data_IF_748280681233
#
_entry.id   IF_748280681233
#
_cell.length_a   1.000
_cell.length_b   1.000
_cell.length_c   1.000
_cell.angle_alpha   90.00
_cell.angle_beta   90.00
_cell.angle_gamma   90.00
#
_symmetry.space_group_name_H-M   'P 1'
#
loop_
_entity.id
_entity.type
_entity.pdbx_description
1 polymer ?
#
# COMPACT_ATOMS: atom_id res chain seq x y z
N UNK A 1 27.87 -14.68 -8.33
CA UNK A 1 26.43 -15.55 -7.59
C UNK A 1 25.42 -14.16 -7.05
N UNK A 2 24.32 -14.22 -7.21
CA UNK A 2 23.40 -13.08 -6.90
C UNK A 2 23.52 -13.01 -5.14
N UNK A 3 23.80 -11.51 -4.62
CA UNK A 3 23.93 -11.09 -3.42
C UNK A 3 23.04 -11.75 -2.75
N UNK A 4 22.18 -12.73 -3.21
CA UNK A 4 20.80 -12.48 -2.41
C UNK A 4 20.66 -13.93 -1.69
N UNK A 5 20.39 -14.68 -0.85
CA UNK A 5 19.82 -15.63 -0.30
C UNK A 5 18.89 -16.55 -1.58
N UNK A 6 18.86 -17.62 -2.11
CA UNK A 6 18.27 -18.47 -2.94
C UNK A 6 16.70 -18.60 -2.60
N UNK A 7 16.28 -18.11 -1.43
CA UNK A 7 14.93 -18.18 -1.15
C UNK A 7 14.33 -17.03 -1.68
N UNK A 8 15.22 -15.51 -1.51
CA UNK A 8 14.50 -14.53 -2.25
C UNK A 8 14.56 -14.91 -3.63
N UNK A 9 15.78 -15.58 -4.23
CA UNK A 9 15.66 -15.66 -5.95
C UNK A 9 14.15 -16.02 -6.25
N UNK A 10 13.78 -17.04 -5.52
CA UNK A 10 12.48 -17.99 -5.97
C UNK A 10 11.09 -17.12 -5.98
N UNK A 11 11.13 -16.16 -5.38
CA UNK A 11 10.25 -15.16 -5.25
C UNK A 11 9.88 -14.44 -6.45
N UNK A 12 8.59 -14.42 -6.70
CA UNK A 12 8.13 -14.23 -8.22
C UNK A 12 7.93 -12.85 -7.87
N UNK A 13 8.25 -12.02 -8.78
CA UNK A 13 8.01 -10.23 -8.90
C UNK A 13 6.20 -10.03 -8.94
N UNK A 14 6.23 -8.94 -8.36
CA UNK A 14 4.68 -8.42 -8.32
C UNK A 14 4.41 -7.43 -9.57
N UNK A 15 3.95 -8.11 -10.37
CA UNK A 15 3.62 -7.49 -11.68
C UNK A 15 2.13 -6.87 -11.38
N UNK A 16 1.64 -6.70 -10.35
CA UNK A 16 0.58 -5.44 -10.27
C UNK A 16 0.82 -3.90 -10.43
N UNK A 17 2.54 -3.49 -9.59
CA UNK A 17 3.11 -2.55 -9.91
C UNK A 17 3.04 -1.75 -11.41
N UNK A 18 3.08 -2.74 -12.40
CA UNK A 18 3.50 -2.55 -13.60
C UNK A 18 1.92 -2.29 -14.18
N UNK A 19 0.66 -3.11 -13.43
CA UNK A 19 -0.64 -2.45 -13.81
C UNK A 19 -1.18 -1.42 -13.35
N UNK A 20 -0.38 -0.76 -12.28
CA UNK A 20 -0.96 0.39 -11.47
C UNK A 20 0.10 1.54 -12.36
N UNK A 21 0.97 1.20 -12.80
CA UNK A 21 1.51 2.43 -13.17
C UNK A 21 1.14 2.60 -14.93
N UNK A 22 0.87 1.75 -15.29
CA UNK A 22 0.13 1.55 -16.70
C UNK A 22 -1.50 2.47 -16.42
N UNK A 23 -2.34 2.00 -16.08
CA UNK A 23 -3.37 2.50 -15.28
C UNK A 23 -2.68 4.36 -15.04
N UNK A 24 -1.92 4.90 -14.64
CA UNK A 24 -1.59 6.44 -14.11
C UNK A 24 -1.19 6.88 -15.46
N UNK A 25 -0.70 6.11 -16.07
CA UNK A 25 -0.53 6.81 -18.02
C UNK A 25 -1.70 6.97 -18.52
N UNK A 26 -2.54 6.54 -18.28
CA UNK A 26 -3.63 6.05 -18.80
C UNK A 26 -4.35 7.39 -18.70
N UNK A 27 -4.27 7.73 -17.54
CA UNK A 27 -5.30 8.37 -16.63
C UNK A 27 -4.88 9.68 -17.20
N UNK A 28 -3.38 10.04 -16.85
CA UNK A 28 -2.82 11.80 -17.15
C UNK A 28 -2.62 11.63 -18.58
N UNK A 29 -3.17 10.43 -19.67
CA UNK A 29 -3.37 10.67 -21.20
C UNK A 29 -4.49 11.27 -21.41
N UNK A 30 -5.70 11.05 -20.11
CA UNK A 30 -7.01 11.34 -20.07
C UNK A 30 -7.59 10.52 -20.37
N UNK A 31 -7.50 9.27 -20.62
CA UNK A 31 -8.33 8.60 -20.36
C UNK A 31 -9.62 7.99 -18.70
N UNK A 32 -10.19 7.53 -19.41
CA UNK A 32 -11.51 7.06 -18.46
C UNK A 32 -11.43 5.66 -17.96
N UNK A 33 -10.83 5.22 -16.35
CA UNK A 33 -10.10 3.81 -16.24
C UNK A 33 -10.79 3.57 -14.81
N UNK A 34 -11.26 2.34 -15.28
CA UNK A 34 -12.06 1.78 -14.01
C UNK A 34 -10.52 0.68 -13.56
N UNK A 35 -10.17 0.89 -11.95
CA UNK A 35 -9.71 0.68 -11.72
C UNK A 35 -9.84 -0.68 -10.59
N UNK A 36 -9.83 -1.90 -10.98
CA UNK A 36 -10.27 -3.36 -10.38
C UNK A 36 -9.60 -4.10 -9.70
N UNK A 37 -7.80 -3.57 -9.77
CA UNK A 37 -7.15 -4.28 -9.09
C UNK A 37 -6.52 -3.48 -7.86
N UNK A 38 -7.33 -2.95 -7.06
CA UNK A 38 -6.86 -2.39 -5.77
C UNK A 38 -7.62 -3.38 -4.42
N UNK A 39 -7.43 -3.96 -3.62
CA UNK A 39 -7.87 -4.34 -2.92
C UNK A 39 -7.84 -3.58 -1.58
N UNK A 40 -7.53 -2.09 -1.65
CA UNK A 40 -7.40 -1.39 -0.53
C UNK A 40 -9.29 -0.70 -0.82
N UNK A 41 -10.17 -0.86 0.32
CA UNK A 41 -11.35 0.06 0.36
C UNK A 41 -11.19 1.50 0.23
N UNK A 42 -12.20 2.04 -0.64
CA UNK A 42 -12.45 3.10 -0.85
C UNK A 42 -12.96 4.27 0.50
N UNK A 43 -13.22 3.78 1.58
CA UNK A 43 -13.63 4.59 2.87
C UNK A 43 -12.29 4.91 3.67
N UNK A 44 -12.58 6.07 4.25
CA UNK A 44 -12.05 6.60 5.33
C UNK A 44 -11.70 5.39 6.89
N UNK A 45 -10.78 5.41 7.77
CA UNK A 45 -10.52 4.47 8.46
C UNK A 45 -11.59 5.58 9.65
N UNK A 46 -12.35 4.41 9.99
CA UNK A 46 -13.50 5.28 11.15
C UNK A 46 -12.68 6.24 12.05
N UNK A 47 -13.64 7.16 12.33
CA UNK A 47 -13.06 8.24 13.48
C UNK A 47 -12.69 7.46 14.93
N UNK A 48 -13.31 6.63 15.65
CA UNK A 48 -12.66 6.22 16.61
C UNK A 48 -11.67 5.34 16.65
N UNK A 49 -10.80 4.78 15.97
CA UNK A 49 -9.31 4.44 15.61
C UNK A 49 -8.40 5.44 15.56
N UNK A 50 -8.92 6.63 14.72
CA UNK A 50 -7.69 8.07 14.56
C UNK A 50 -7.81 8.12 15.37
N UNK A 51 -8.74 8.49 16.38
CA UNK A 51 -8.83 9.27 17.99
C UNK A 51 -7.87 8.85 18.86
N UNK A 52 -8.36 7.06 19.21
CA UNK A 52 -7.83 6.34 20.02
C UNK A 52 -6.32 6.59 19.27
N UNK A 53 -5.25 6.40 18.38
CA UNK A 53 -3.71 6.08 17.75
C UNK A 53 -3.39 7.52 18.27
N UNK A 54 -4.22 9.06 17.75
CA UNK A 54 -4.23 10.70 18.42
C UNK A 54 -3.57 10.34 19.94
N UNK A 55 -4.36 9.98 20.55
CA UNK A 55 -4.76 9.35 22.36
C UNK A 55 -3.38 9.13 22.74
N UNK A 56 -3.25 8.15 21.75
CA UNK A 56 -1.79 6.68 22.59
C UNK A 56 -0.43 8.04 21.78
N UNK A 57 -0.53 8.17 20.80
CA UNK A 57 0.53 9.23 20.91
C UNK A 57 0.88 10.56 21.56
N UNK A 58 -0.23 11.19 21.73
CA UNK A 58 -0.45 12.50 23.22
C UNK A 58 0.10 11.74 24.48
N UNK A 59 -0.55 10.44 24.87
CA UNK A 59 0.35 9.66 26.47
C UNK A 59 1.10 9.50 26.08
N UNK A 60 2.03 9.35 24.77
CA UNK A 60 3.67 8.74 25.05
C UNK A 60 3.74 7.17 24.82
N UNK A 61 2.74 6.49 24.57
CA UNK A 61 2.62 5.18 24.07
C UNK A 61 3.51 4.85 23.18
N UNK A 62 5.02 5.31 22.93
CA UNK A 62 5.85 4.77 21.83
C UNK A 62 6.91 3.90 22.32
N UNK A 63 6.40 3.42 23.05
CA UNK A 63 7.59 2.46 24.22
C UNK A 63 7.21 1.12 23.69
N UNK A 64 8.64 -0.06 24.02
CA UNK A 64 8.25 -1.09 23.78
C UNK A 64 6.93 -1.69 24.96
N UNK A 65 6.13 -2.93 24.25
CA UNK A 65 5.13 -2.46 25.08
C UNK A 65 5.06 -4.79 25.23
#
# INVERSE_FOLDING_TARGET
MSPVSSRAEQIRPFVVMDIVARAKELEAAGHDVVRLEIGDPDFATPDVITRAAESAMQSGDTHYT
#
